data_IF_788811360364
#
_entry.id   IF_788811360364
#
_cell.length_a   1.000
_cell.length_b   1.000
_cell.length_c   1.000
_cell.angle_alpha   90.00
_cell.angle_beta   90.00
_cell.angle_gamma   90.00
#
_symmetry.space_group_name_H-M   'P 1'
#
loop_
_entity.id
_entity.type
_entity.pdbx_description
1 polymer ?
#
# COMPACT_ATOMS: atom_id res chain seq x y z
N UNK A 1 -19.14 -0.79 5.48
CA UNK A 1 -18.34 -1.00 4.11
C UNK A 1 -18.90 -2.59 4.16
N UNK A 2 -18.89 -2.78 2.70
CA UNK A 2 -19.31 -4.56 2.60
C UNK A 2 -18.54 -5.30 2.17
N UNK A 3 -18.64 -6.88 2.21
CA UNK A 3 -17.25 -7.36 1.84
C UNK A 3 -17.38 -7.33 0.08
N UNK A 4 -18.29 -7.11 -0.70
CA UNK A 4 -17.67 -6.63 -2.49
C UNK A 4 -16.79 -5.74 -2.52
N UNK A 5 -16.74 -4.73 -1.68
CA UNK A 5 -15.80 -3.78 -2.11
C UNK A 5 -14.43 -4.41 -1.40
N UNK A 6 -14.47 -5.02 -0.26
CA UNK A 6 -13.30 -5.58 -0.09
C UNK A 6 -12.79 -6.49 -0.94
N UNK A 7 -13.65 -7.11 -1.60
CA UNK A 7 -13.20 -8.29 -2.59
C UNK A 7 -12.84 -7.83 -3.75
N UNK A 8 -13.42 -6.95 -4.36
CA UNK A 8 -13.13 -5.78 -5.44
C UNK A 8 -11.44 -5.13 -5.16
N UNK A 9 -10.89 -4.56 -4.21
CA UNK A 9 -9.52 -4.27 -3.73
C UNK A 9 -8.92 -5.43 -3.35
N UNK A 10 -9.06 -6.85 -3.09
CA UNK A 10 -8.03 -7.56 -3.43
C UNK A 10 -7.72 -7.82 -4.58
N UNK A 11 -9.00 -7.93 -5.64
CA UNK A 11 -8.60 -8.81 -6.81
C UNK A 11 -7.61 -7.22 -7.12
N UNK A 12 -8.18 -5.94 -6.93
CA UNK A 12 -7.22 -4.94 -7.86
C UNK A 12 -5.51 -5.11 -7.41
N UNK A 13 -5.32 -5.63 -6.09
CA UNK A 13 -3.85 -5.66 -5.56
C UNK A 13 -3.51 -6.70 -6.25
N UNK A 14 -4.10 -8.16 -6.10
CA UNK A 14 -3.63 -8.86 -6.45
C UNK A 14 -3.19 -8.88 -7.71
N UNK A 15 -3.60 -8.26 -8.60
CA UNK A 15 -2.97 -7.63 -10.53
C UNK A 15 -2.11 -6.88 -10.29
N UNK A 16 -1.72 -5.92 -9.57
CA UNK A 16 -0.90 -4.53 -9.42
C UNK A 16 0.05 -5.83 -9.08
N UNK A 17 0.24 -6.64 -8.16
CA UNK A 17 1.25 -6.90 -7.72
C UNK A 17 1.48 -7.72 -8.48
N UNK A 18 1.39 -8.66 -9.53
CA UNK A 18 1.49 -9.79 -10.55
C UNK A 18 2.00 -8.68 -11.40
N UNK A 19 1.65 -7.85 -12.13
CA UNK A 19 1.93 -6.82 -12.99
C UNK A 19 3.64 -5.95 -12.51
N UNK A 20 3.23 -5.71 -11.39
CA UNK A 20 5.01 -5.17 -10.41
C UNK A 20 5.87 -5.73 -10.67
N UNK A 21 5.40 -7.19 -10.13
CA UNK A 21 6.63 -8.30 -9.81
C UNK A 21 6.82 -9.04 -11.51
N UNK A 22 6.42 -8.37 -12.32
CA UNK A 22 6.77 -8.79 -13.81
C UNK A 22 7.40 -7.47 -14.59
N UNK A 23 7.67 -6.42 -13.52
CA UNK A 23 8.64 -5.41 -13.87
C UNK A 23 9.57 -5.01 -12.82
N UNK A 24 10.00 -6.17 -12.06
CA UNK A 24 11.17 -6.62 -11.56
C UNK A 24 10.79 -5.37 -10.50
N UNK A 25 9.92 -4.86 -9.71
CA UNK A 25 9.46 -3.86 -8.53
C UNK A 25 9.44 -4.71 -7.65
N UNK A 26 10.25 -4.39 -6.37
CA UNK A 26 10.38 -5.88 -5.68
C UNK A 26 9.71 -5.09 -4.23
N UNK A 27 9.60 -3.79 -4.17
CA UNK A 27 8.64 -3.82 -2.73
C UNK A 27 7.67 -2.52 -3.75
N UNK A 28 6.55 -2.81 -2.80
CA UNK A 28 5.28 -1.69 -2.68
C UNK A 28 5.28 -0.96 -1.40
N UNK A 29 4.48 -0.08 -1.60
CA UNK A 29 4.30 0.77 -0.13
C UNK A 29 2.63 1.62 -0.33
N UNK A 30 2.07 1.14 1.09
CA UNK A 30 0.59 1.89 0.85
C UNK A 30 1.00 3.21 2.12
N UNK A 31 0.17 4.77 1.62
CA UNK A 31 0.14 5.29 2.65
C UNK A 31 -1.56 5.83 3.01
N UNK A 32 -1.46 5.69 4.73
CA UNK A 32 -2.52 5.82 4.80
C UNK A 32 -2.71 7.39 6.13
N UNK A 33 -3.32 8.10 5.09
CA UNK A 33 -3.68 9.63 5.98
C UNK A 33 -4.73 9.19 6.75
N UNK A 34 -4.66 9.78 8.10
CA UNK A 34 -5.85 10.12 8.61
C UNK A 34 -5.77 11.07 10.25
N UNK A 35 -7.25 11.80 9.93
CA UNK A 35 -6.91 13.08 10.90
C UNK A 35 -6.85 12.92 12.43
N UNK A 36 -6.03 13.63 13.35
CA UNK A 36 -5.53 13.72 14.47
C UNK A 36 -7.04 13.06 15.09
N UNK A 37 -8.17 13.64 15.00
CA UNK A 37 -9.59 13.88 15.43
C UNK A 37 -9.82 12.42 14.78
N UNK A 38 -9.59 11.65 14.25
CA UNK A 38 -10.21 10.56 13.31
C UNK A 38 -10.63 9.24 13.97
N UNK A 39 -11.78 8.81 13.49
CA UNK A 39 -12.75 7.61 13.58
C UNK A 39 -11.58 6.53 13.62
N UNK A 40 -10.97 5.91 14.72
CA UNK A 40 -10.07 5.25 15.06
C UNK A 40 -10.43 3.72 14.58
N UNK A 41 -11.38 3.70 14.12
CA UNK A 41 -12.16 2.46 13.55
C UNK A 41 -11.73 2.38 11.85
N UNK A 42 -11.83 3.38 11.23
CA UNK A 42 -11.81 4.04 10.06
C UNK A 42 -10.33 3.45 9.89
N UNK A 43 -9.02 4.00 10.43
CA UNK A 43 -7.99 3.90 10.76
C UNK A 43 -7.77 2.58 10.78
N UNK A 44 -8.44 1.81 11.36
CA UNK A 44 -7.80 0.56 11.63
C UNK A 44 -7.97 -0.48 10.08
N UNK A 45 -9.23 -0.07 10.34
CA UNK A 45 -10.08 -1.03 8.63
C UNK A 45 -8.84 -0.78 7.69
N UNK A 46 -8.31 0.86 7.48
CA UNK A 46 -7.02 0.45 5.91
C UNK A 46 -5.98 0.00 6.54
N UNK A 47 -5.47 -0.10 8.08
CA UNK A 47 -4.05 -0.86 8.29
C UNK A 47 -4.69 -2.41 8.14
N UNK A 48 -5.93 -2.75 8.61
CA UNK A 48 -6.05 -4.27 8.15
C UNK A 48 -6.27 -4.48 7.48
N UNK A 49 -6.63 -4.26 6.09
CA UNK A 49 -6.88 -4.08 4.91
C UNK A 49 -5.65 -4.53 4.04
N UNK A 50 -4.86 -3.61 4.65
CA UNK A 50 -3.49 -4.28 3.68
C UNK A 50 -2.55 -5.06 4.49
N UNK A 51 -2.85 -4.91 5.98
CA UNK A 51 -2.38 -5.98 6.63
C UNK A 51 -2.52 -7.22 5.87
N UNK A 52 -3.96 -7.94 6.07
CA UNK A 52 -4.21 -8.87 4.82
C UNK A 52 -3.60 -9.37 3.23
N UNK A 53 -3.36 -8.26 2.62
CA UNK A 53 -2.54 -8.05 1.88
C UNK A 53 -1.49 -8.33 1.61
N UNK A 54 -0.74 -8.66 2.87
CA UNK A 54 0.57 -8.70 2.96
C UNK A 54 1.57 -7.78 3.70
N UNK A 55 0.94 -6.34 3.86
CA UNK A 55 1.87 -5.35 3.95
C UNK A 55 2.26 -5.14 5.38
N UNK A 56 3.22 -4.90 6.00
CA UNK A 56 3.41 -4.58 7.23
C UNK A 56 3.53 -3.05 7.55
N UNK A 57 3.62 -2.56 8.92
CA UNK A 57 3.56 -0.99 9.02
C UNK A 57 5.67 -1.14 8.89
N UNK A 58 5.71 0.37 8.12
CA UNK A 58 6.87 0.77 8.18
C UNK A 58 7.66 1.88 9.19
N UNK A 59 6.00 2.45 9.36
CA UNK A 59 6.37 3.96 10.16
C UNK A 59 5.05 4.55 10.15
N UNK A 60 5.35 5.85 11.14
CA UNK A 60 4.32 6.60 11.43
C UNK A 60 5.34 7.73 11.83
N UNK A 61 4.48 9.14 11.03
CA UNK A 61 4.39 10.26 11.06
C UNK A 61 3.45 11.05 11.42
N UNK A 62 3.37 11.87 12.69
CA UNK A 62 2.59 12.53 13.66
C UNK A 62 2.60 14.16 12.97
N UNK A 63 1.20 14.67 12.85
CA UNK A 63 1.08 16.01 12.55
C UNK A 63 1.89 16.47 11.22
N UNK A 64 1.90 15.80 10.09
CA UNK A 64 2.65 15.38 8.88
C UNK A 64 1.85 16.03 7.89
N UNK A 65 0.55 16.79 8.00
CA UNK A 65 -0.22 17.84 7.20
C UNK A 65 -1.54 18.69 8.19
N UNK A 66 -1.35 19.81 7.26
CA UNK A 66 -2.82 20.14 8.03
C UNK A 66 -3.67 20.33 6.94
N UNK A 67 -5.19 19.90 6.50
CA UNK A 67 -5.88 20.42 6.01
C UNK A 67 -7.32 20.29 6.81
N UNK A 68 -8.24 21.24 5.99
CA UNK A 68 -9.38 21.26 6.30
C UNK A 68 -9.70 22.02 8.33
N UNK A 69 -8.92 22.12 8.66
CA UNK A 69 -8.66 22.63 9.91
C UNK A 69 -7.91 21.77 10.79
N UNK A 70 -7.49 20.36 10.19
CA UNK A 70 -7.20 19.40 10.87
C UNK A 70 -5.76 19.35 10.75
N UNK A 71 -5.02 18.61 11.56
CA UNK A 71 -4.04 17.67 11.55
C UNK A 71 -4.08 16.97 10.97
N UNK A 72 -2.67 15.88 10.32
CA UNK A 72 -3.63 14.62 9.63
C UNK A 72 -2.01 13.88 10.14
N UNK A 73 -2.21 12.72 10.60
CA UNK A 73 -1.07 11.38 10.74
C UNK A 73 -1.18 10.82 9.77
N UNK A 74 0.25 9.96 9.22
CA UNK A 74 0.31 9.13 7.94
C UNK A 74 1.13 8.18 8.34
N UNK A 75 0.26 6.70 8.41
CA UNK A 75 1.07 5.19 8.58
C UNK A 75 1.60 4.58 7.46
N UNK A 76 2.97 4.69 7.03
CA UNK A 76 3.38 4.62 5.82
C UNK A 76 3.29 2.29 5.70
N UNK A 77 2.80 1.47 4.95
CA UNK A 77 2.98 0.39 5.12
C UNK A 77 3.83 -0.06 4.25
N UNK A 78 4.52 -1.50 4.14
CA UNK A 78 5.59 -1.76 2.56
C UNK A 78 5.16 -3.37 2.47
N UNK A 79 5.20 -3.91 1.63
CA UNK A 79 4.90 -5.13 0.93
C UNK A 79 6.43 -5.52 -0.32
N UNK A 80 6.92 -6.47 0.64
CA UNK A 80 8.17 -6.69 -0.42
C UNK A 80 7.49 -8.19 -1.19
N UNK A 81 7.91 -8.00 -2.67
CA UNK A 81 7.38 -8.68 -3.90
C UNK A 81 8.74 -10.11 -3.88
N UNK A 82 9.35 -9.58 -4.18
CA UNK A 82 10.55 -10.63 -4.46
C UNK A 82 11.76 -10.43 -3.49
N UNK A 83 12.83 -11.26 -4.40
CA UNK A 83 14.39 -11.32 -3.67
C UNK A 83 14.92 -9.89 -4.19
N UNK A 84 15.62 -9.37 -3.18
CA UNK A 84 16.89 -8.36 -3.53
C UNK A 84 18.25 -9.00 -4.10
N UNK A 85 17.99 -8.96 -4.94
CA UNK A 85 19.07 -9.78 -5.64
C UNK A 85 20.07 -8.40 -6.02
N UNK A 86 21.13 -8.98 -6.27
CA UNK A 86 22.23 -8.24 -6.47
C UNK A 86 23.31 -8.31 -7.56
N UNK A 87 22.80 -7.75 -8.67
CA UNK A 87 22.38 -6.67 -8.77
C UNK A 87 21.20 -6.66 -9.22
N UNK A 88 20.23 -5.88 -8.79
CA UNK A 88 19.09 -6.08 -9.07
C UNK A 88 17.97 -6.55 -10.34
N UNK A 89 17.06 -7.20 -10.85
CA UNK A 89 16.85 -7.12 -12.36
C UNK A 89 16.38 -6.07 -12.78
N UNK A 90 16.62 -5.85 -14.28
CA UNK A 90 16.08 -4.14 -14.83
C UNK A 90 14.80 -4.20 -14.60
N UNK A 91 14.10 -2.78 -14.49
CA UNK A 91 12.64 -2.77 -14.72
C UNK A 91 11.91 -2.40 -15.71
N UNK A 92 11.11 -3.40 -16.07
CA UNK A 92 10.71 -4.00 -17.12
C UNK A 92 9.21 -2.85 -17.36
N UNK A 93 9.29 -1.33 -18.18
CA UNK A 93 8.20 -0.73 -18.36
C UNK A 93 7.13 -1.43 -18.44
N UNK A 94 5.80 -0.88 -18.18
CA UNK A 94 4.55 -1.56 -18.84
C UNK A 94 4.35 -1.94 -19.54
N UNK A 95 4.36 -0.97 -20.36
CA UNK A 95 3.85 -1.19 -22.24
C UNK A 95 4.84 -2.57 -23.12
N UNK A 96 6.09 -2.92 -22.43
CA UNK A 96 7.16 -3.90 -22.65
C UNK A 96 6.67 -5.16 -22.10
N UNK A 97 5.82 -4.99 -20.99
CA UNK A 97 5.31 -6.74 -20.33
C UNK A 97 4.72 -7.74 -21.60
N UNK A 98 5.14 -8.85 -21.18
CA UNK A 98 4.59 -9.76 -22.07
C UNK A 98 3.41 -10.40 -21.19
N UNK A 99 2.69 -10.15 -20.88
CA UNK A 99 1.04 -10.68 -20.09
C UNK A 99 0.32 -11.88 -20.71
#
# INVERSE_FOLDING_TARGET
EDARGMGLGKLLYAELEQISAAQNIQNLYACIAFPETADAYLTDNSVQFHTHMGYTVAGKFHHCGYKFGTWYHMVWMEKVLGVHAVPPAPFVPFPELKL
#
